data_IF_103282349497
#
_entry.id   IF_103282349497
#
_cell.length_a   1.000
_cell.length_b   1.000
_cell.length_c   1.000
_cell.angle_alpha   90.00
_cell.angle_beta   90.00
_cell.angle_gamma   90.00
#
_symmetry.space_group_name_H-M   'P 1'
#
loop_
_entity.id
_entity.type
_entity.pdbx_description
1 polymer ?
#
# COMPACT_ATOMS: atom_id res chain seq x y z
N UNK A 1 30.32 -17.05 -18.26
CA UNK A 1 29.20 -17.80 -19.36
C UNK A 1 30.05 -17.85 -20.55
N UNK A 2 31.01 -18.87 -20.79
CA UNK A 2 31.54 -19.47 -22.03
C UNK A 2 32.44 -18.60 -23.04
N UNK A 3 34.06 -18.46 -23.55
CA UNK A 3 34.49 -19.67 -24.15
C UNK A 3 33.55 -20.37 -25.44
N UNK A 4 34.53 -20.11 -26.81
CA UNK A 4 34.97 -21.23 -27.84
C UNK A 4 35.42 -20.11 -28.96
N UNK A 5 36.65 -20.30 -28.90
CA UNK A 5 37.26 -21.33 -29.69
C UNK A 5 37.39 -21.51 -30.65
N UNK A 6 37.96 -21.55 -32.06
CA UNK A 6 38.41 -23.15 -32.60
C UNK A 6 39.14 -22.92 -33.87
N UNK A 7 40.26 -22.86 -34.45
CA UNK A 7 41.46 -23.63 -34.24
C UNK A 7 42.73 -23.70 -35.27
N UNK A 8 43.75 -24.45 -34.86
CA UNK A 8 44.74 -25.09 -35.16
C UNK A 8 44.62 -25.90 -35.51
N UNK A 9 44.91 -26.21 -37.17
CA UNK A 9 45.00 -28.15 -36.96
C UNK A 9 46.12 -28.00 -37.86
N UNK A 10 47.02 -29.32 -37.65
CA UNK A 10 48.23 -29.59 -37.73
C UNK A 10 48.60 -31.76 -38.09
N UNK A 11 48.98 -31.59 -39.37
CA UNK A 11 49.29 -33.08 -39.52
C UNK A 11 49.79 -33.03 -41.56
N UNK A 12 51.13 -33.44 -41.90
CA UNK A 12 51.81 -34.53 -41.85
C UNK A 12 51.93 -34.74 -43.07
N UNK A 13 53.46 -34.78 -43.89
CA UNK A 13 54.27 -35.59 -43.62
C UNK A 13 55.38 -35.35 -44.96
N UNK A 14 56.37 -35.54 -44.42
CA UNK A 14 57.74 -36.13 -45.48
C UNK A 14 58.55 -35.32 -46.56
N UNK A 15 59.63 -34.76 -45.79
CA UNK A 15 61.04 -35.11 -46.54
C UNK A 15 61.23 -34.60 -48.32
N UNK A 16 61.70 -33.39 -48.61
CA UNK A 16 62.79 -33.87 -48.99
C UNK A 16 63.91 -32.24 -49.18
N UNK A 17 65.05 -32.24 -48.79
CA UNK A 17 65.95 -30.66 -48.86
C UNK A 17 66.07 -30.64 -50.00
N UNK A 18 66.08 -28.68 -50.62
CA UNK A 18 66.67 -28.57 -51.59
C UNK A 18 67.21 -27.34 -51.26
N UNK A 19 68.96 -26.90 -50.69
CA UNK A 19 69.85 -25.85 -50.61
C UNK A 19 69.40 -25.27 -52.16
N UNK A 20 69.42 -23.58 -52.01
CA UNK A 20 69.60 -22.83 -53.16
C UNK A 20 69.82 -21.52 -52.26
N UNK A 21 71.60 -21.00 -52.54
CA UNK A 21 72.13 -19.85 -51.59
C UNK A 21 71.15 -18.63 -52.46
N UNK A 22 71.45 -17.39 -51.51
CA UNK A 22 70.75 -16.63 -51.35
C UNK A 22 71.21 -15.49 -52.38
N UNK A 23 69.91 -15.01 -53.23
CA UNK A 23 70.48 -13.79 -53.88
C UNK A 23 70.77 -12.20 -52.98
N UNK A 24 71.97 -12.03 -52.98
CA UNK A 24 71.82 -10.84 -52.39
C UNK A 24 70.79 -9.35 -53.13
N UNK A 25 69.97 -9.20 -51.69
CA UNK A 25 68.67 -7.84 -52.62
C UNK A 25 69.82 -6.76 -52.05
N UNK A 26 69.68 -6.17 -54.02
CA UNK A 26 70.07 -4.99 -53.90
C UNK A 26 69.02 -4.21 -53.52
N UNK A 27 68.68 -3.27 -52.36
CA UNK A 27 67.60 -2.33 -52.66
C UNK A 27 67.57 -0.85 -53.62
N UNK A 28 66.41 -1.21 -54.36
CA UNK A 28 66.65 -0.53 -55.45
C UNK A 28 65.56 0.92 -54.42
N UNK A 29 65.76 2.16 -55.08
CA UNK A 29 64.93 3.33 -54.41
C UNK A 29 63.17 3.26 -54.37
N UNK A 30 63.22 2.12 -55.13
CA UNK A 30 61.81 2.13 -55.01
C UNK A 30 61.07 1.24 -54.13
N UNK A 31 61.45 0.55 -52.97
CA UNK A 31 61.52 -0.13 -51.58
C UNK A 31 61.48 0.97 -50.42
N UNK A 32 60.99 2.57 -50.40
CA UNK A 32 61.41 3.04 -49.37
C UNK A 32 60.17 4.42 -49.80
N UNK A 33 58.98 3.91 -49.00
CA UNK A 33 58.39 4.76 -48.87
C UNK A 33 58.05 6.16 -47.56
N UNK A 34 58.53 7.50 -47.61
CA UNK A 34 58.28 8.05 -46.59
C UNK A 34 56.80 8.86 -46.19
N UNK A 35 56.66 9.01 -44.92
CA UNK A 35 55.34 9.11 -44.37
C UNK A 35 55.99 9.88 -43.14
N UNK A 36 56.02 11.32 -43.41
CA UNK A 36 56.42 12.07 -42.07
C UNK A 36 57.66 11.93 -41.77
N UNK A 37 58.77 12.20 -42.52
CA UNK A 37 60.31 12.30 -42.62
C UNK A 37 60.77 10.90 -41.69
N UNK A 38 60.08 9.19 -41.88
CA UNK A 38 60.25 8.43 -41.19
C UNK A 38 60.56 7.38 -42.11
N UNK A 39 61.66 7.02 -42.73
CA UNK A 39 61.99 6.17 -43.87
C UNK A 39 61.55 4.53 -43.05
N UNK A 40 60.87 3.97 -43.41
CA UNK A 40 60.52 2.53 -43.40
C UNK A 40 60.93 1.87 -44.01
N UNK A 41 62.03 0.86 -44.40
CA UNK A 41 62.48 -0.14 -45.01
C UNK A 41 61.83 -1.61 -44.99
N UNK A 42 60.86 -1.68 -46.58
CA UNK A 42 60.58 -3.14 -46.45
C UNK A 42 58.79 -2.97 -46.84
N UNK A 43 58.14 -1.47 -46.73
CA UNK A 43 56.47 -1.60 -46.76
C UNK A 43 56.51 -1.90 -48.36
N UNK A 44 56.03 -2.70 -48.54
CA UNK A 44 55.35 -3.33 -50.01
C UNK A 44 54.67 -1.97 -50.76
N UNK A 45 54.17 -1.49 -51.74
CA UNK A 45 53.39 -0.92 -52.28
C UNK A 45 52.12 -1.47 -52.60
N UNK A 46 52.09 -3.19 -52.34
CA UNK A 46 51.10 -3.52 -53.20
C UNK A 46 49.57 -4.06 -51.87
N UNK A 47 49.74 -3.61 -50.59
CA UNK A 47 48.65 -4.31 -50.03
C UNK A 47 47.45 -2.99 -49.90
N UNK A 48 46.57 -3.64 -50.49
CA UNK A 48 45.10 -2.83 -50.52
C UNK A 48 44.15 -3.53 -49.37
N UNK A 49 43.21 -2.57 -49.38
CA UNK A 49 41.88 -2.06 -48.40
C UNK A 49 40.65 -3.30 -48.82
N UNK A 50 40.57 -4.46 -48.69
CA UNK A 50 39.29 -5.01 -48.60
C UNK A 50 38.08 -4.92 -48.61
N UNK A 51 38.11 -4.43 -47.37
CA UNK A 51 36.94 -3.81 -46.43
C UNK A 51 37.15 -2.23 -46.05
N UNK A 52 35.94 -1.42 -45.19
CA UNK A 52 34.86 -1.61 -45.93
C UNK A 52 34.74 -1.23 -47.38
N UNK A 53 33.19 -1.30 -48.16
CA UNK A 53 33.30 -1.30 -49.50
C UNK A 53 33.37 0.12 -50.21
N UNK A 54 33.36 1.06 -49.38
CA UNK A 54 33.67 2.37 -49.64
C UNK A 54 35.26 3.06 -50.01
N UNK A 55 35.92 2.12 -49.45
CA UNK A 55 37.51 2.39 -49.66
C UNK A 55 38.18 0.91 -50.23
N UNK A 56 37.41 0.00 -50.78
CA UNK A 56 38.03 -0.98 -51.83
C UNK A 56 38.92 -0.85 -52.60
N UNK A 57 40.13 -1.53 -52.46
CA UNK A 57 41.18 -1.22 -53.56
C UNK A 57 42.11 0.19 -53.05
N UNK A 58 41.97 0.71 -52.12
CA UNK A 58 42.75 1.97 -51.41
C UNK A 58 43.93 1.28 -50.96
N UNK A 59 45.19 2.03 -51.11
CA UNK A 59 46.38 1.61 -50.32
C UNK A 59 46.39 1.96 -48.64
N UNK A 60 46.60 0.70 -48.31
CA UNK A 60 47.18 1.00 -46.42
C UNK A 60 47.19 2.15 -46.01
N UNK A 61 48.30 2.36 -46.78
CA UNK A 61 48.84 3.59 -46.32
C UNK A 61 48.11 4.97 -46.34
N UNK A 62 47.33 4.75 -46.79
CA UNK A 62 46.32 6.20 -46.67
C UNK A 62 45.29 6.18 -45.79
N UNK A 63 45.44 5.06 -45.01
CA UNK A 63 44.49 4.65 -43.69
C UNK A 63 44.81 5.43 -42.46
N UNK A 64 43.95 6.75 -42.13
CA UNK A 64 44.04 6.99 -40.68
C UNK A 64 43.04 6.17 -39.99
N UNK A 65 44.09 5.85 -38.46
CA UNK A 65 43.44 5.07 -38.17
C UNK A 65 42.45 5.77 -36.83
N UNK A 66 42.62 7.45 -36.61
CA UNK A 66 41.73 7.93 -36.06
C UNK A 66 40.61 8.38 -36.51
N UNK A 67 39.83 7.84 -37.87
CA UNK A 67 39.00 7.42 -38.44
C UNK A 67 37.72 6.85 -37.54
N UNK A 68 38.54 5.51 -37.47
CA UNK A 68 37.58 4.32 -36.65
C UNK A 68 37.28 4.37 -34.96
N UNK A 69 37.94 5.22 -34.44
CA UNK A 69 37.77 5.25 -32.97
C UNK A 69 37.67 7.35 -32.78
N UNK A 70 36.64 7.52 -32.91
CA UNK A 70 36.06 8.93 -32.70
C UNK A 70 36.30 9.09 -31.05
N UNK A 71 37.01 9.47 -30.81
CA UNK A 71 37.20 10.23 -29.33
C UNK A 71 36.58 10.44 -28.71
N UNK A 72 36.43 11.72 -29.74
CA UNK A 72 35.33 12.57 -28.92
C UNK A 72 33.78 11.81 -28.96
N UNK A 73 33.48 11.42 -29.51
CA UNK A 73 32.03 10.80 -30.05
C UNK A 73 32.03 9.62 -28.88
N UNK A 74 32.97 8.64 -28.43
CA UNK A 74 33.11 8.23 -27.47
C UNK A 74 33.24 8.60 -26.41
N UNK A 75 34.11 9.74 -25.92
CA UNK A 75 33.79 10.04 -24.85
C UNK A 75 32.37 10.88 -24.17
N UNK A 76 31.73 11.98 -25.73
CA UNK A 76 30.12 12.09 -25.54
C UNK A 76 29.33 11.18 -25.15
N UNK A 77 29.17 10.12 -25.46
CA UNK A 77 28.60 8.97 -25.17
C UNK A 77 29.18 8.57 -23.64
N UNK A 78 29.92 8.30 -23.22
CA UNK A 78 30.44 7.69 -21.85
C UNK A 78 30.05 9.25 -20.85
N UNK A 79 29.68 10.45 -21.05
CA UNK A 79 29.60 11.32 -20.51
C UNK A 79 27.83 11.04 -20.02
N UNK A 80 27.50 10.77 -21.21
CA UNK A 80 25.83 11.13 -21.08
C UNK A 80 25.42 9.49 -20.45
N UNK A 81 26.04 8.00 -20.82
CA UNK A 81 25.60 7.11 -20.11
C UNK A 81 25.81 6.96 -18.34
N UNK A 82 27.18 7.63 -18.00
CA UNK A 82 27.43 8.34 -16.51
C UNK A 82 26.49 8.67 -15.79
N UNK A 83 26.08 9.65 -16.56
CA UNK A 83 25.15 10.78 -16.02
C UNK A 83 23.78 9.85 -16.25
N UNK A 84 23.28 9.37 -16.92
CA UNK A 84 21.99 8.64 -17.04
C UNK A 84 22.13 7.47 -15.72
N UNK A 85 23.27 6.88 -15.25
CA UNK A 85 23.30 5.46 -14.50
C UNK A 85 23.09 6.41 -13.06
N UNK A 86 24.12 7.76 -12.74
CA UNK A 86 23.75 8.12 -11.82
C UNK A 86 22.66 8.74 -11.59
N UNK A 87 21.67 9.24 -12.42
CA UNK A 87 20.40 9.71 -12.12
C UNK A 87 19.93 9.00 -11.72
N UNK A 88 19.76 7.85 -12.60
CA UNK A 88 19.04 6.82 -11.92
C UNK A 88 18.79 6.40 -10.17
N UNK A 89 20.31 6.01 -10.32
CA UNK A 89 20.68 5.63 -8.81
C UNK A 89 20.50 6.85 -7.65
N UNK A 90 20.62 8.12 -8.13
CA UNK A 90 20.32 9.09 -7.14
C UNK A 90 18.14 9.29 -6.40
N UNK A 91 18.00 8.86 -8.07
CA UNK A 91 15.89 8.88 -7.90
C UNK A 91 15.64 7.64 -7.17
N UNK A 92 16.74 6.24 -7.45
CA UNK A 92 15.97 4.88 -7.11
C UNK A 92 16.62 5.32 -5.31
N UNK A 93 17.57 5.83 -4.96
CA UNK A 93 18.18 5.55 -3.76
C UNK A 93 17.13 6.95 -2.78
N UNK A 94 17.03 8.12 -3.17
CA UNK A 94 15.66 8.97 -2.96
C UNK A 94 14.40 8.37 -2.53
N UNK A 95 13.85 7.92 -3.73
CA UNK A 95 12.52 7.10 -3.87
C UNK A 95 12.55 5.73 -2.34
N UNK A 96 13.96 5.19 -2.41
CA UNK A 96 13.98 4.22 -1.20
C UNK A 96 13.64 4.76 0.23
N UNK A 97 14.39 6.14 0.17
CA UNK A 97 14.50 6.71 1.00
C UNK A 97 13.23 7.66 1.87
N UNK A 98 12.69 8.21 0.67
CA UNK A 98 12.05 9.27 1.09
C UNK A 98 9.97 8.48 0.74
N UNK A 99 9.99 7.22 0.45
CA UNK A 99 8.64 5.95 -0.32
C UNK A 99 8.27 6.33 1.46
N UNK A 100 9.04 5.95 3.12
CA UNK A 100 7.83 5.79 4.06
C UNK A 100 7.46 7.36 4.69
N UNK A 101 8.09 8.15 3.67
CA UNK A 101 7.93 9.30 4.71
C UNK A 101 6.64 9.90 3.81
N UNK A 102 6.59 9.88 2.22
CA UNK A 102 5.85 9.72 1.39
C UNK A 102 4.66 9.25 1.46
N UNK A 103 4.40 7.85 1.68
CA UNK A 103 3.46 7.10 2.41
C UNK A 103 2.68 7.46 3.55
N UNK A 104 3.48 7.88 4.44
CA UNK A 104 3.35 8.47 6.07
C UNK A 104 2.19 10.22 5.68
N UNK A 105 2.71 10.63 4.66
CA UNK A 105 1.98 11.83 4.40
C UNK A 105 0.70 11.48 3.83
N UNK A 106 0.87 10.97 2.79
CA UNK A 106 -0.72 10.36 1.93
C UNK A 106 -1.17 9.64 2.84
N UNK A 107 -1.29 9.38 3.76
CA UNK A 107 -1.87 8.07 4.26
C UNK A 107 -2.61 9.51 5.61
N UNK A 108 -1.49 10.52 6.28
CA UNK A 108 -1.84 11.37 7.15
C UNK A 108 -2.68 12.47 6.25
N UNK A 109 -2.47 12.53 5.15
CA UNK A 109 -3.27 13.59 4.64
C UNK A 109 -4.62 12.89 4.03
N UNK A 110 -4.62 11.78 3.59
CA UNK A 110 -5.71 10.82 3.19
C UNK A 110 -6.82 10.49 4.72
N UNK A 111 -6.46 10.58 5.52
CA UNK A 111 -7.05 10.68 7.33
C UNK A 111 -7.61 11.91 7.54
N UNK A 112 -6.45 13.05 7.11
CA UNK A 112 -7.32 14.20 6.81
C UNK A 112 -8.32 15.01 6.69
N UNK A 113 -8.07 14.82 4.99
CA UNK A 113 -9.59 14.74 4.43
C UNK A 113 -10.35 13.77 4.19
N UNK A 114 -10.38 12.50 4.83
CA UNK A 114 -11.58 11.76 5.63
C UNK A 114 -11.71 12.02 6.72
N UNK A 115 -11.11 13.29 7.25
CA UNK A 115 -11.70 14.07 8.68
C UNK A 115 -13.21 13.89 8.40
N UNK A 116 -13.35 12.41 8.98
CA UNK A 116 -14.83 12.24 10.17
C UNK A 116 -15.41 14.03 10.47
N UNK A 117 -16.56 14.03 8.91
CA UNK A 117 -16.92 15.05 9.28
C UNK A 117 -17.83 14.47 10.72
N UNK A 118 -17.62 15.51 11.75
CA UNK A 118 -18.89 15.14 12.32
C UNK A 118 -20.04 15.41 12.18
N UNK A 119 -20.73 14.48 11.92
CA UNK A 119 -21.99 14.82 11.81
C UNK A 119 -22.79 15.23 13.55
N UNK A 120 -22.26 17.14 13.13
CA UNK A 120 -22.62 18.23 14.04
C UNK A 120 -24.49 17.96 13.36
N UNK A 121 -25.08 16.87 13.94
CA UNK A 121 -26.23 17.52 14.67
C UNK A 121 -25.82 17.78 15.71
N UNK A 122 -26.72 19.51 15.84
CA UNK A 122 -26.60 20.22 16.88
C UNK A 122 -27.04 19.97 18.23
N UNK A 123 -28.03 18.53 17.72
CA UNK A 123 -29.22 17.90 18.73
C UNK A 123 -28.38 16.78 19.48
N UNK A 124 -27.38 16.21 19.09
CA UNK A 124 -26.98 14.95 19.84
C UNK A 124 -25.98 15.42 20.80
N UNK A 125 -26.17 15.35 22.46
CA UNK A 125 -25.44 15.59 23.34
C UNK A 125 -24.22 14.67 23.80
N UNK A 126 -24.62 13.33 23.33
CA UNK A 126 -23.95 12.10 23.47
C UNK A 126 -23.36 11.42 22.23
N UNK A 127 -22.06 10.90 22.19
CA UNK A 127 -21.59 9.89 21.60
C UNK A 127 -22.09 8.47 21.33
N UNK A 128 -22.23 8.15 22.69
CA UNK A 128 -23.13 6.73 22.37
C UNK A 128 -23.85 6.24 23.73
N UNK A 129 -25.37 5.88 23.37
CA UNK A 129 -26.12 5.36 24.26
C UNK A 129 -25.56 3.92 24.08
N UNK A 130 -25.46 3.56 25.42
CA UNK A 130 -25.51 2.28 25.73
C UNK A 130 -26.69 1.55 26.52
N UNK A 131 -27.16 0.26 25.70
CA UNK A 131 -28.15 -0.30 26.40
C UNK A 131 -27.68 -1.82 26.48
N UNK A 132 -27.76 -2.13 28.19
CA UNK A 132 -27.36 -3.48 28.54
C UNK A 132 -28.76 -4.09 29.38
N UNK A 133 -28.36 -5.67 30.25
CA UNK A 133 -29.67 -5.65 31.13
C UNK A 133 -28.64 -5.15 32.73
N UNK A 134 -29.74 -3.87 32.58
CA UNK A 134 -29.74 -3.66 34.40
C UNK A 134 -29.89 -4.53 35.41
N UNK A 135 -30.62 -5.50 34.77
CA UNK A 135 -30.43 -6.78 35.86
C UNK A 135 -29.77 -8.01 36.20
N UNK A 136 -29.10 -8.12 35.13
CA UNK A 136 -27.63 -8.79 35.43
C UNK A 136 -26.41 -7.63 36.17
N UNK A 137 -26.39 -7.78 37.13
CA UNK A 137 -25.27 -7.32 38.19
C UNK A 137 -23.42 -7.93 37.09
N UNK A 138 -23.62 -8.87 36.45
CA UNK A 138 -22.31 -8.72 36.26
C UNK A 138 -22.06 -8.12 34.85
N UNK A 139 -23.16 -7.83 34.23
CA UNK A 139 -23.09 -6.92 33.10
C UNK A 139 -22.93 -5.37 33.56
N UNK A 140 -23.75 -5.12 34.12
CA UNK A 140 -23.63 -3.71 35.04
C UNK A 140 -22.05 -3.54 35.32
N UNK A 141 -21.83 -4.04 36.34
CA UNK A 141 -20.35 -3.86 36.80
C UNK A 141 -19.33 -3.89 36.17
N UNK A 142 -19.55 -4.68 34.62
CA UNK A 142 -18.41 -4.72 33.61
C UNK A 142 -18.98 -3.41 32.93
N UNK A 143 -19.84 -3.02 32.39
CA UNK A 143 -20.35 -1.67 31.86
C UNK A 143 -19.84 -0.56 32.62
N UNK A 144 -20.03 -0.51 33.63
CA UNK A 144 -19.51 0.88 34.81
C UNK A 144 -17.91 0.80 34.98
N UNK A 145 -17.22 -0.56 35.22
CA UNK A 145 -15.62 -1.10 35.71
C UNK A 145 -15.10 -0.48 34.03
N UNK A 146 -15.30 -1.57 33.54
CA UNK A 146 -14.95 -1.98 32.14
C UNK A 146 -15.06 -0.65 30.61
N UNK A 147 -16.09 -0.71 30.36
CA UNK A 147 -16.42 -0.29 29.31
C UNK A 147 -16.47 1.25 29.34
N UNK A 148 -17.00 1.87 30.12
CA UNK A 148 -17.06 3.20 30.91
C UNK A 148 -15.84 3.82 30.66
N UNK A 149 -14.79 3.14 31.44
CA UNK A 149 -13.53 4.00 32.06
C UNK A 149 -12.72 3.61 30.69
N UNK A 150 -12.96 2.84 29.75
CA UNK A 150 -12.08 2.76 28.77
C UNK A 150 -12.60 3.38 27.30
N UNK A 151 -14.17 4.09 27.36
CA UNK A 151 -14.23 4.81 26.33
C UNK A 151 -14.76 6.49 26.62
N UNK A 152 -14.56 6.94 28.10
CA UNK A 152 -14.53 7.95 28.94
C UNK A 152 -13.34 8.42 29.40
N UNK A 153 -12.73 7.60 29.88
CA UNK A 153 -11.65 8.07 30.58
C UNK A 153 -10.19 7.56 29.95
N UNK A 154 -9.99 6.26 29.37
CA UNK A 154 -8.56 6.36 28.99
C UNK A 154 -8.23 6.75 27.20
N UNK A 155 -9.72 6.79 26.56
CA UNK A 155 -9.30 7.81 25.24
C UNK A 155 -8.96 8.68 25.10
N UNK A 156 -8.13 8.75 23.61
CA UNK A 156 -7.46 10.12 23.28
C UNK A 156 -8.89 11.52 22.83
N UNK A 157 -9.40 11.04 23.39
CA UNK A 157 -10.76 12.18 23.43
C UNK A 157 -11.98 12.00 24.17
N UNK A 158 -12.03 12.36 24.99
CA UNK A 158 -13.37 12.22 25.92
C UNK A 158 -14.93 11.50 25.02
N UNK A 159 -15.68 10.70 25.03
CA UNK A 159 -16.50 10.51 24.62
C UNK A 159 -17.67 10.45 25.47
N UNK A 160 -18.56 11.12 25.09
CA UNK A 160 -19.54 11.57 26.29
C UNK A 160 -20.72 9.95 26.42
N UNK A 161 -21.07 9.46 26.95
CA UNK A 161 -21.67 8.33 27.20
C UNK A 161 -22.98 8.59 27.71
N UNK A 162 -24.21 8.29 27.60
CA UNK A 162 -25.54 7.88 27.85
C UNK A 162 -25.82 6.40 28.48
N UNK A 163 -25.44 6.47 29.76
CA UNK A 163 -26.45 4.85 30.41
C UNK A 163 -27.56 5.66 31.36
N UNK A 164 -28.45 4.13 31.22
CA UNK A 164 -29.35 3.78 31.77
C UNK A 164 -29.43 4.08 33.14
N UNK A 165 -28.52 3.30 33.84
CA UNK A 165 -28.45 3.47 35.52
C UNK A 165 -27.68 5.01 35.80
N UNK A 166 -27.26 5.82 35.32
CA UNK A 166 -26.93 7.07 35.46
C UNK A 166 -27.54 8.58 34.92
N UNK A 167 -27.63 8.31 33.70
CA UNK A 167 -27.97 9.40 32.69
C UNK A 167 -29.33 9.78 32.73
N UNK A 168 -30.71 8.74 33.56
CA UNK A 168 -32.11 8.68 33.16
C UNK A 168 -32.87 9.15 34.19
N UNK A 169 -33.61 10.30 33.78
CA UNK A 169 -34.51 10.87 34.79
C UNK A 169 -35.21 10.05 35.46
N UNK A 170 -35.56 10.28 36.59
CA UNK A 170 -36.39 9.98 37.42
C UNK A 170 -37.51 10.17 37.28
N UNK A 171 -38.77 9.33 37.29
CA UNK A 171 -40.54 9.89 36.69
C UNK A 171 -40.49 9.68 35.40
N UNK A 172 -39.85 9.87 34.26
CA UNK A 172 -39.84 9.46 33.23
C UNK A 172 -40.03 8.07 32.41
N UNK A 173 -41.25 7.94 31.86
CA UNK A 173 -41.41 6.54 31.38
C UNK A 173 -40.47 5.96 30.73
N UNK A 174 -39.91 4.57 30.57
CA UNK A 174 -39.13 4.26 30.12
C UNK A 174 -39.25 4.44 28.82
N UNK A 175 -40.01 4.18 28.18
CA UNK A 175 -39.95 4.28 26.69
C UNK A 175 -39.79 5.87 26.51
N UNK A 176 -40.10 6.89 26.73
CA UNK A 176 -39.27 8.59 26.81
C UNK A 176 -37.99 8.48 26.86
N UNK A 177 -37.52 7.75 27.83
CA UNK A 177 -36.27 8.10 28.29
C UNK A 177 -34.97 7.48 27.46
N UNK A 178 -35.93 5.99 26.97
CA UNK A 178 -34.96 5.18 25.86
C UNK A 178 -35.07 5.70 24.33
N UNK A 179 -35.94 6.56 23.91
CA UNK A 179 -36.30 7.28 22.21
C UNK A 179 -35.46 8.38 22.84
N UNK A 180 -35.37 8.97 23.90
CA UNK A 180 -34.96 10.42 24.12
C UNK A 180 -33.08 10.07 24.30
N UNK A 181 -32.68 8.89 24.78
CA UNK A 181 -31.37 8.78 24.46
C UNK A 181 -30.67 8.45 23.48
N UNK A 182 -31.37 7.31 22.62
CA UNK A 182 -31.23 7.19 21.30
C UNK A 182 -31.30 8.06 20.15
N UNK A 183 -32.49 9.14 20.44
CA UNK A 183 -31.96 10.24 19.63
C UNK A 183 -30.94 11.17 19.60
N UNK A 184 -30.75 11.53 21.28
CA UNK A 184 -29.82 12.20 21.94
C UNK A 184 -27.88 11.97 21.37
N UNK A 185 -28.43 9.92 20.81
CA UNK A 185 -26.87 9.81 20.59
C UNK A 185 -26.33 9.94 19.42
N UNK A 186 -25.34 9.55 19.06
CA UNK A 186 -25.08 9.59 17.94
C UNK A 186 -24.85 8.21 17.54
N UNK A 187 -24.70 7.23 18.03
CA UNK A 187 -24.41 6.05 18.02
C UNK A 187 -25.18 4.98 19.78
N UNK A 188 -26.49 3.89 18.88
CA UNK A 188 -26.71 3.56 20.02
C UNK A 188 -25.79 1.55 20.14
N UNK A 189 -25.01 1.36 21.31
CA UNK A 189 -24.82 0.05 21.52
C UNK A 189 -24.94 -0.67 22.49
N UNK A 190 -25.75 -1.72 21.87
CA UNK A 190 -26.27 -3.09 22.80
C UNK A 190 -25.21 -3.80 22.61
N UNK A 191 -25.37 -4.29 24.25
CA UNK A 191 -24.66 -5.17 24.57
C UNK A 191 -25.21 -6.31 24.82
N UNK A 192 -25.27 -7.52 24.34
CA UNK A 192 -25.77 -8.73 23.73
C UNK A 192 -25.55 -10.02 24.85
N UNK A 193 -26.51 -10.12 25.66
CA UNK A 193 -26.33 -11.14 26.37
C UNK A 193 -27.75 -12.09 26.19
N UNK A 194 -27.37 -13.46 26.59
CA UNK A 194 -28.96 -14.48 26.72
C UNK A 194 -29.72 -13.76 27.52
N UNK A 195 -30.06 -12.95 28.91
CA UNK A 195 -30.76 -12.69 29.08
C UNK A 195 -31.63 -11.28 28.52
N UNK A 196 -30.76 -10.64 27.98
CA UNK A 196 -31.05 -9.06 27.74
C UNK A 196 -31.85 -9.19 26.51
N UNK A 197 -31.16 -10.47 25.55
CA UNK A 197 -31.75 -10.38 23.82
C UNK A 197 -33.34 -10.83 24.28
N UNK A 198 -34.01 -11.58 25.66
CA UNK A 198 -35.13 -12.28 25.81
C UNK A 198 -36.04 -10.80 26.12
N UNK A 199 -35.57 -9.80 26.53
CA UNK A 199 -36.27 -8.55 27.70
C UNK A 199 -37.15 -8.08 26.66
N UNK A 200 -37.81 -7.33 26.67
CA UNK A 200 -38.75 -6.22 26.08
C UNK A 200 -38.25 -4.96 25.98
N UNK A 201 -37.52 -4.32 26.44
CA UNK A 201 -36.59 -3.48 26.72
C UNK A 201 -35.41 -3.47 25.54
N UNK A 202 -34.55 -4.95 25.14
CA UNK A 202 -34.06 -5.11 24.05
C UNK A 202 -34.71 -4.85 23.04
N UNK A 203 -36.35 -5.54 23.13
CA UNK A 203 -36.70 -5.52 21.59
C UNK A 203 -37.27 -4.00 20.71
N UNK A 204 -38.03 -3.60 22.25
CA UNK A 204 -38.66 -1.96 22.08
C UNK A 204 -36.95 -0.50 21.39
N UNK A 205 -36.25 -1.36 22.09
CA UNK A 205 -34.92 -0.43 22.28
C UNK A 205 -34.42 -0.71 20.55
N UNK A 206 -34.58 -1.63 20.26
CA UNK A 206 -33.98 -1.75 18.71
C UNK A 206 -35.08 -1.73 17.59
N UNK A 207 -36.58 -1.60 18.36
CA UNK A 207 -37.34 -1.07 17.03
C UNK A 207 -37.30 0.64 17.06
N UNK A 208 -36.87 0.98 17.97
CA UNK A 208 -36.59 2.65 17.92
C UNK A 208 -35.75 2.73 17.16
N UNK A 209 -34.41 2.17 17.09
CA UNK A 209 -33.35 2.16 16.56
C UNK A 209 -33.66 1.96 15.17
N UNK A 210 -33.97 1.10 14.86
CA UNK A 210 -34.87 0.97 13.34
C UNK A 210 -35.57 1.63 12.40
N UNK A 211 -36.38 2.32 13.66
CA UNK A 211 -37.15 3.96 13.07
C UNK A 211 -36.31 4.78 12.91
N UNK A 212 -35.51 5.23 13.25
CA UNK A 212 -34.77 6.49 12.96
C UNK A 212 -33.94 6.05 12.01
N UNK A 213 -33.19 4.88 11.63
CA UNK A 213 -32.44 4.65 10.20
C UNK A 213 -33.64 4.73 9.35
N UNK A 214 -34.84 4.56 9.27
CA UNK A 214 -36.02 4.67 8.50
C UNK A 214 -36.77 5.82 8.14
N UNK A 215 -36.60 6.60 8.99
CA UNK A 215 -37.21 7.80 9.25
C UNK A 215 -35.38 9.42 8.77
N UNK A 216 -34.96 8.94 9.77
CA UNK A 216 -33.61 9.91 9.27
C UNK A 216 -32.50 8.83 8.69
N UNK A 217 -32.76 7.97 8.08
CA UNK A 217 -31.75 7.54 7.19
C UNK A 217 -30.26 7.63 7.59
N UNK A 218 -30.27 6.77 9.03
CA UNK A 218 -29.17 7.12 9.98
C UNK A 218 -29.35 5.85 10.35
N UNK A 219 -28.32 5.04 10.21
CA UNK A 219 -28.29 4.06 11.31
C UNK A 219 -26.97 4.11 12.64
N UNK A 220 -27.67 3.97 13.42
CA UNK A 220 -27.15 4.69 14.92
C UNK A 220 -26.60 2.68 15.48
N UNK A 221 -26.99 1.91 15.14
CA UNK A 221 -26.67 0.24 15.43
C UNK A 221 -25.77 0.12 16.04
N UNK A 222 -25.25 -0.26 17.18
CA UNK A 222 -23.66 -1.06 17.27
C UNK A 222 -24.34 -1.85 18.16
N UNK A 223 -23.57 -3.23 17.46
CA UNK A 223 -24.07 -4.99 18.33
C UNK A 223 -22.56 -5.09 18.91
N UNK A 224 -22.72 -5.16 20.06
CA UNK A 224 -21.14 -5.66 21.00
C UNK A 224 -21.68 -7.56 21.47
N UNK A 225 -21.24 -8.33 21.38
CA UNK A 225 -21.78 -9.86 22.00
C UNK A 225 -21.01 -10.02 22.89
N UNK A 226 -21.57 -9.75 24.29
CA UNK A 226 -20.47 -10.22 25.44
C UNK A 226 -20.77 -11.86 25.55
N UNK A 227 -21.99 -12.45 25.39
CA UNK A 227 -22.08 -13.86 24.80
C UNK A 227 -22.27 -14.16 23.20
N UNK A 228 -22.21 -15.27 22.96
CA UNK A 228 -22.34 -15.96 21.91
C UNK A 228 -23.90 -16.35 21.39
N UNK A 229 -24.70 -14.74 21.49
CA UNK A 229 -26.14 -14.94 21.11
C UNK A 229 -26.55 -14.33 19.82
N UNK A 230 -27.61 -14.55 19.49
CA UNK A 230 -28.18 -14.11 17.82
C UNK A 230 -27.54 -14.74 16.69
N UNK A 231 -26.42 -16.01 17.02
CA UNK A 231 -25.42 -16.45 16.12
C UNK A 231 -25.92 -16.88 14.90
N UNK A 232 -27.49 -17.68 14.65
CA UNK A 232 -28.18 -18.21 14.14
C UNK A 232 -29.59 -17.13 13.83
N UNK A 233 -29.08 -16.14 14.35
CA UNK A 233 -30.88 -15.06 13.63
C UNK A 233 -30.28 -14.74 12.19
N UNK A 234 -31.26 -14.66 11.52
CA UNK A 234 -31.58 -13.86 10.10
C UNK A 234 -31.02 -12.90 10.09
N UNK A 235 -31.15 -12.02 11.25
CA UNK A 235 -31.07 -10.46 11.24
C UNK A 235 -29.03 -10.22 11.57
N UNK A 236 -28.94 -10.82 12.41
CA UNK A 236 -27.53 -10.87 12.94
C UNK A 236 -26.36 -11.70 11.72
N UNK A 237 -26.91 -11.80 10.73
CA UNK A 237 -26.05 -13.11 9.77
C UNK A 237 -26.31 -11.70 8.52
N UNK A 238 -27.76 -11.07 8.54
CA UNK A 238 -27.67 -10.32 7.53
C UNK A 238 -26.51 -8.90 7.26
N UNK A 239 -26.86 -8.26 9.09
CA UNK A 239 -26.20 -7.07 9.41
C UNK A 239 -24.59 -7.48 9.40
N UNK A 240 -24.46 -9.11 9.95
CA UNK A 240 -22.55 -9.31 9.32
C UNK A 240 -22.38 -8.68 8.05
N UNK A 241 -23.14 -9.33 7.24
CA UNK A 241 -22.96 -9.72 5.57
C UNK A 241 -22.98 -8.08 4.95
N UNK A 242 -23.77 -6.85 5.62
CA UNK A 242 -24.31 -5.41 5.08
C UNK A 242 -23.43 -4.44 6.32
N UNK A 243 -22.89 -4.74 7.15
CA UNK A 243 -22.59 -3.99 8.28
C UNK A 243 -21.45 -4.47 9.12
N UNK A 244 -20.65 -5.58 8.88
CA UNK A 244 -19.98 -5.99 9.44
C UNK A 244 -18.69 -5.31 10.80
N UNK A 245 -18.82 -4.39 9.76
CA UNK A 245 -17.88 -3.59 11.17
C UNK A 245 -18.68 -3.12 12.76
N UNK A 246 -19.77 -2.77 12.09
CA UNK A 246 -20.87 -2.37 13.71
C UNK A 246 -21.29 -3.60 14.32
N UNK A 247 -21.11 -4.92 14.19
CA UNK A 247 -20.78 -5.95 15.10
C UNK A 247 -19.63 -6.51 15.47
N UNK A 248 -19.52 -6.56 16.51
CA UNK A 248 -18.34 -6.63 17.47
C UNK A 248 -18.56 -7.99 18.29
N UNK A 249 -17.68 -8.78 18.60
CA UNK A 249 -17.44 -9.93 19.18
C UNK A 249 -16.55 -9.56 20.68
N UNK A 250 -16.97 -9.77 21.87
CA UNK A 250 -16.12 -9.80 22.93
C UNK A 250 -15.49 -11.20 22.93
N UNK A 251 -13.40 -10.54 22.82
CA UNK A 251 -12.61 -11.24 22.74
C UNK A 251 -12.51 -12.69 24.01
N UNK A 252 -12.22 -13.92 23.41
CA UNK A 252 -11.96 -14.74 24.82
C UNK A 252 -10.99 -14.89 25.06
N UNK A 253 -9.83 -14.48 24.64
CA UNK A 253 -8.24 -14.16 24.96
C UNK A 253 -7.96 -12.99 25.81
N UNK A 254 -7.08 -12.67 26.69
CA UNK A 254 -6.95 -11.55 27.53
C UNK A 254 -5.91 -10.79 26.44
N UNK A 255 -5.00 -11.30 25.40
CA UNK A 255 -4.07 -11.00 24.29
C UNK A 255 -4.67 -9.88 23.22
N UNK A 256 -6.13 -10.32 23.21
CA UNK A 256 -7.00 -9.78 21.78
C UNK A 256 -7.53 -8.58 22.38
N UNK A 257 -7.88 -8.32 23.72
CA UNK A 257 -8.57 -6.92 24.60
C UNK A 257 -8.07 -5.72 24.03
N UNK A 258 -6.48 -5.19 24.10
CA UNK A 258 -6.80 -3.45 23.37
C UNK A 258 -6.87 -3.55 22.23
N UNK A 259 -6.67 -4.74 20.86
CA UNK A 259 -7.32 -4.87 20.13
C UNK A 259 -9.03 -4.80 19.85
N UNK A 260 -9.71 -5.40 20.92
CA UNK A 260 -10.90 -5.24 20.61
C UNK A 260 -11.64 -3.93 21.04
N UNK A 261 -11.05 -3.18 21.98
CA UNK A 261 -11.01 -1.72 22.84
C UNK A 261 -10.54 -0.85 21.79
N UNK A 262 -9.61 -0.67 20.69
CA UNK A 262 -9.16 0.06 19.87
C UNK A 262 -10.19 -0.12 18.23
N UNK A 263 -10.96 -1.28 18.13
CA UNK A 263 -11.38 -1.25 17.40
C UNK A 263 -13.15 -0.76 17.55
N UNK A 264 -13.91 -0.83 18.59
CA UNK A 264 -14.84 -0.40 19.16
C UNK A 264 -15.18 1.24 19.28
N UNK A 265 -13.64 1.83 19.58
CA UNK A 265 -13.76 3.15 19.51
C UNK A 265 -13.59 3.77 17.91
N UNK A 266 -12.68 2.88 17.38
CA UNK A 266 -13.15 3.25 15.91
C UNK A 266 -14.64 3.47 15.42
N UNK A 267 -15.04 2.16 15.97
CA UNK A 267 -16.58 1.76 15.18
C UNK A 267 -17.42 2.91 15.76
N UNK A 268 -17.43 3.31 17.24
CA UNK A 268 -17.95 4.47 18.07
C UNK A 268 -18.04 5.80 16.92
N UNK A 269 -16.53 6.25 16.58
CA UNK A 269 -15.99 7.16 16.20
C UNK A 269 -16.78 7.36 14.56
N UNK A 270 -16.43 6.53 13.32
CA UNK A 270 -16.76 6.49 12.51
C UNK A 270 -18.18 6.54 12.20
N UNK A 271 -18.42 7.21 11.38
CA UNK A 271 -19.88 7.93 10.28
C UNK A 271 -20.14 6.51 9.62
N UNK A 272 -21.57 6.27 9.96
CA UNK A 272 -22.24 5.32 9.59
C UNK A 272 -22.14 5.24 8.12
N UNK A 273 -22.39 6.41 7.65
CA UNK A 273 -21.92 6.94 6.09
C UNK A 273 -20.97 5.98 5.17
N UNK A 274 -20.25 6.26 5.97
CA UNK A 274 -18.64 5.58 5.57
C UNK A 274 -18.60 3.78 5.89
N UNK A 275 -18.96 3.82 6.65
CA UNK A 275 -19.26 2.19 7.39
C UNK A 275 -19.88 1.00 6.00
N UNK A 276 -20.71 1.71 5.30
CA UNK A 276 -21.46 0.73 4.38
C UNK A 276 -21.11 1.01 3.15
N UNK A 277 -21.66 -0.53 2.80
CA UNK A 277 -21.42 -0.68 0.74
C UNK A 277 -22.12 0.13 0.36
N UNK A 278 -21.69 1.28 -0.86
CA UNK A 278 -22.69 1.53 -1.64
C UNK A 278 -24.38 1.09 -1.88
N UNK A 279 -24.14 -0.16 -1.92
CA UNK A 279 -25.27 -1.14 -1.91
C UNK A 279 -26.24 -0.95 -1.07
N UNK A 280 -26.02 -1.18 0.42
CA UNK A 280 -26.70 -0.55 1.09
C UNK A 280 -27.61 0.95 1.63
N UNK A 281 -26.82 1.59 0.92
CA UNK A 281 -26.96 3.09 0.89
C UNK A 281 -28.36 3.12 -0.27
N UNK A 282 -27.69 2.81 -1.43
CA UNK A 282 -28.46 2.81 -2.48
C UNK A 282 -30.27 2.38 -1.94
N UNK A 283 -30.04 1.34 -1.41
CA UNK A 283 -31.36 0.11 -1.44
C UNK A 283 -32.38 1.06 -0.12
N UNK A 284 -31.61 2.23 0.61
CA UNK A 284 -32.66 2.93 1.36
C UNK A 284 -32.98 4.40 1.03
N UNK A 285 -31.99 4.53 0.11
CA UNK A 285 -32.24 6.40 -0.52
C UNK A 285 -32.73 6.29 -1.58
N UNK A 286 -33.31 5.34 -2.49
CA UNK A 286 -34.19 5.29 -3.59
C UNK A 286 -35.99 5.10 -2.95
N UNK A 287 -36.37 6.29 -2.58
CA UNK A 287 -37.79 6.95 -2.42
C UNK A 287 -38.18 7.70 -4.18
#
# INVERSE_FOLDING_TARGET
MRSILQQVNLNGSHLSSLVMSPPTPRLTAKDVVCINGVKIPRLTPDVTCGAPENRKGQLLIHFDINQCVNNNMAFQLYILTMSFIATFMLVATAAHLFYWDASYLIHYLKAKLKRYKPFNSPDCIYDVFVTYDTKDSQVSEWVMRNLRVKLEDEGEKHLPLCLEDRDWAPGVPLIDNLTQSIRYSRKTLFILTEGYVKTGVFKLAMYLAHQRLLDENVDVIVLLMLEPVLQHSHFLRLRRRLCGKSVLEWPRTAAAEPWFWQNLRNVVRVDNQVIYSKTYSKYFTTK
#
